data_IF_346069651707
#
_entry.id   IF_346069651707
#
_cell.length_a   1.000
_cell.length_b   1.000
_cell.length_c   1.000
_cell.angle_alpha   90.00
_cell.angle_beta   90.00
_cell.angle_gamma   90.00
#
_symmetry.space_group_name_H-M   'P 1'
#
loop_
_entity.id
_entity.type
_entity.pdbx_description
1 polymer ?
#
# COMPACT_ATOMS: atom_id res chain seq x y z
N UNK A 1 -25.80 -2.13 12.53
CA UNK A 1 -25.17 -1.93 13.80
C UNK A 1 -25.09 -4.05 14.46
N UNK A 2 -24.33 -4.16 14.73
CA UNK A 2 -23.68 -6.03 15.06
C UNK A 2 -21.96 -5.82 14.55
N UNK A 3 -21.40 -4.92 14.88
CA UNK A 3 -19.79 -5.14 15.09
C UNK A 3 -20.13 -5.88 16.13
N UNK A 4 -19.30 -6.95 16.29
CA UNK A 4 -19.12 -7.94 17.88
C UNK A 4 -17.51 -7.11 18.49
N UNK A 5 -17.40 -8.38 19.24
CA UNK A 5 -15.74 -7.40 20.39
C UNK A 5 -14.99 -6.84 19.64
N UNK A 6 -14.49 -7.47 18.59
CA UNK A 6 -13.75 -6.19 17.74
C UNK A 6 -14.40 -4.92 17.33
N UNK A 7 -15.45 -4.73 17.07
CA UNK A 7 -16.03 -3.12 17.29
C UNK A 7 -15.91 -2.52 18.59
N UNK A 8 -16.11 -3.63 19.53
CA UNK A 8 -16.19 -2.43 21.03
C UNK A 8 -15.12 -2.12 21.12
N UNK A 9 -13.37 -3.77 21.02
CA UNK A 9 -11.96 -3.00 20.68
C UNK A 9 -11.99 -1.73 20.21
N UNK A 10 -12.38 -1.65 18.99
CA UNK A 10 -11.95 -0.17 18.03
C UNK A 10 -12.75 0.89 18.16
N UNK A 11 -13.78 0.73 19.16
CA UNK A 11 -13.89 1.83 19.55
C UNK A 11 -13.77 2.46 21.16
N UNK A 12 -13.21 0.89 21.53
CA UNK A 12 -12.22 1.80 23.09
C UNK A 12 -11.31 2.49 22.41
N UNK A 13 -10.59 1.92 21.49
CA UNK A 13 -9.29 2.23 20.86
C UNK A 13 -9.14 3.99 20.53
N UNK A 14 -10.35 4.35 20.45
CA UNK A 14 -10.92 6.18 18.96
C UNK A 14 -10.82 5.42 17.82
N UNK A 15 -11.40 4.79 17.53
CA UNK A 15 -11.85 4.31 15.60
C UNK A 15 -12.74 5.13 15.10
N UNK A 16 -12.61 6.42 14.64
CA UNK A 16 -13.91 6.60 13.71
C UNK A 16 -14.18 5.85 12.75
N UNK A 17 -15.70 5.70 12.69
CA UNK A 17 -16.43 4.94 11.98
C UNK A 17 -16.97 5.69 10.80
N UNK A 18 -17.07 5.05 9.45
CA UNK A 18 -17.88 5.74 8.28
C UNK A 18 -18.45 4.73 7.38
N UNK A 19 -19.42 5.20 6.69
CA UNK A 19 -20.53 4.45 5.62
C UNK A 19 -19.53 4.92 4.92
N UNK A 20 -18.75 4.14 3.82
CA UNK A 20 -18.41 3.97 1.71
C UNK A 20 -19.83 3.91 1.27
N UNK A 21 -20.09 4.60 0.25
CA UNK A 21 -20.95 4.38 -0.72
C UNK A 21 -20.28 4.32 -2.52
N UNK A 22 -20.31 3.28 -2.74
CA UNK A 22 -19.91 2.91 -4.40
C UNK A 22 -20.64 3.69 -5.32
N UNK A 23 -19.99 4.89 -6.28
CA UNK A 23 -20.41 5.00 -7.20
C UNK A 23 -19.77 4.73 -8.68
N UNK A 24 -18.76 3.74 -8.62
CA UNK A 24 -18.36 3.40 -9.79
C UNK A 24 -17.12 2.35 -9.50
N UNK A 25 -17.05 1.63 -10.70
CA UNK A 25 -15.85 0.68 -10.68
C UNK A 25 -15.02 0.57 -12.14
N UNK A 26 -13.78 0.03 -12.42
CA UNK A 26 -13.51 -0.07 -13.32
C UNK A 26 -11.83 -0.64 -13.18
N UNK A 27 -11.78 -1.65 -14.43
CA UNK A 27 -10.35 -2.88 -14.42
C UNK A 27 -9.56 -2.07 -14.71
N UNK A 28 -8.76 -1.46 -14.03
CA UNK A 28 -7.10 -0.78 -14.22
C UNK A 28 -6.07 -1.96 -14.87
N UNK A 29 -6.54 -2.95 -14.32
CA UNK A 29 -5.38 -4.32 -15.12
C UNK A 29 -6.41 -5.49 -14.76
N UNK A 30 -5.86 -6.51 -15.86
CA UNK A 30 -6.70 -7.59 -16.10
C UNK A 30 -7.35 -8.36 -14.39
N UNK A 31 -5.74 -8.31 -13.45
CA UNK A 31 -6.14 -8.59 -11.92
C UNK A 31 -6.30 -7.50 -10.95
N UNK A 32 -6.70 -6.18 -11.33
CA UNK A 32 -6.47 -5.40 -10.46
C UNK A 32 -7.74 -4.51 -10.51
N UNK A 33 -8.67 -4.32 -10.15
CA UNK A 33 -10.12 -3.37 -10.15
C UNK A 33 -9.92 -2.44 -8.59
N UNK A 34 -10.12 -1.07 -9.46
CA UNK A 34 -10.68 -0.08 -9.13
C UNK A 34 -12.02 0.25 -8.49
N UNK A 35 -12.63 0.72 -7.40
CA UNK A 35 -13.78 1.12 -6.87
C UNK A 35 -13.27 2.66 -6.43
N UNK A 36 -14.68 3.52 -6.83
CA UNK A 36 -14.46 5.39 -6.22
C UNK A 36 -16.03 5.01 -5.74
N UNK A 37 -15.62 5.95 -4.67
CA UNK A 37 -16.68 5.51 -3.15
C UNK A 37 -17.06 7.05 -2.95
N UNK A 38 -18.23 7.71 -2.07
CA UNK A 38 -18.40 8.57 -1.66
C UNK A 38 -17.67 8.45 0.07
N UNK A 39 -17.04 9.22 0.37
CA UNK A 39 -16.58 8.80 2.36
C UNK A 39 -17.57 8.96 3.34
N UNK A 40 -18.70 9.53 2.71
CA UNK A 40 -19.40 9.43 4.58
C UNK A 40 -19.23 11.34 5.36
N UNK A 41 -18.11 12.08 5.05
CA UNK A 41 -17.48 12.70 5.78
C UNK A 41 -15.54 12.14 6.31
N UNK A 42 -15.14 11.05 6.12
CA UNK A 42 -14.25 10.61 6.43
C UNK A 42 -13.02 11.77 6.05
N UNK A 43 -13.24 12.28 4.81
CA UNK A 43 -11.79 13.00 4.37
C UNK A 43 -12.26 14.52 5.33
N UNK A 44 -13.04 15.00 5.87
CA UNK A 44 -13.42 15.72 6.69
C UNK A 44 -12.64 15.78 7.62
N UNK A 45 -13.53 14.54 8.53
CA UNK A 45 -12.83 14.33 10.08
C UNK A 45 -11.56 13.64 9.98
N UNK A 46 -10.78 13.02 8.73
CA UNK A 46 -9.34 13.10 8.53
C UNK A 46 -8.78 13.61 7.65
N UNK A 47 -8.27 14.18 7.72
CA UNK A 47 -7.51 15.16 6.31
C UNK A 47 -6.17 13.56 6.12
N UNK A 48 -6.48 13.99 4.48
CA UNK A 48 -5.73 12.42 3.74
C UNK A 48 -4.17 12.38 4.33
N UNK A 49 -3.66 11.92 3.81
CA UNK A 49 -2.10 11.88 4.02
C UNK A 49 -1.35 11.14 2.97
N UNK A 50 0.02 10.99 2.63
CA UNK A 50 0.60 10.04 1.78
C UNK A 50 0.25 8.28 2.39
N UNK A 51 0.37 7.12 2.01
CA UNK A 51 0.11 6.12 2.13
C UNK A 51 -0.99 5.80 3.34
N UNK A 52 -1.97 7.10 3.40
CA UNK A 52 -2.83 6.57 4.22
C UNK A 52 -3.95 5.67 3.72
N UNK A 53 -4.39 4.98 5.01
CA UNK A 53 -5.25 3.53 4.82
C UNK A 53 -6.53 3.58 5.76
N UNK A 54 -7.35 2.76 5.41
CA UNK A 54 -8.41 2.71 6.45
C UNK A 54 -8.76 1.19 6.28
N UNK A 55 -9.67 0.54 7.24
CA UNK A 55 -10.18 -1.06 7.37
C UNK A 55 -11.48 -0.50 7.05
N UNK A 56 -11.38 -1.32 5.75
CA UNK A 56 -12.95 -2.05 4.90
C UNK A 56 -13.48 -3.58 6.05
N UNK A 57 -14.72 -3.53 6.34
CA UNK A 57 -15.44 -4.36 6.65
C UNK A 57 -16.70 -5.48 5.44
N UNK A 58 -15.79 -6.49 5.43
CA UNK A 58 -16.49 -7.39 4.69
C UNK A 58 -17.12 -8.43 5.23
N UNK A 59 -18.33 -8.59 4.81
CA UNK A 59 -19.30 -9.54 4.89
C UNK A 59 -18.50 -11.03 4.56
N UNK A 60 -18.49 -11.96 5.01
CA UNK A 60 -17.96 -13.30 4.75
C UNK A 60 -18.43 -14.54 5.87
N UNK A 61 -19.66 -15.41 5.07
CA UNK A 61 -20.10 -16.84 5.97
C UNK A 61 -20.69 -15.94 6.93
N UNK A 62 -21.30 -14.70 7.28
CA UNK A 62 -22.08 -14.06 8.03
C UNK A 62 -21.45 -13.88 9.30
N UNK A 63 -20.00 -13.48 9.12
CA UNK A 63 -19.00 -12.95 10.01
C UNK A 63 -18.15 -11.31 9.32
N UNK A 64 -18.17 -10.48 10.56
CA UNK A 64 -16.85 -9.56 9.83
C UNK A 64 -15.64 -10.24 9.52
N UNK A 65 -15.01 -9.64 8.35
CA UNK A 65 -14.00 -9.67 7.92
C UNK A 65 -13.12 -8.43 7.84
N UNK A 66 -12.37 -8.02 8.39
CA UNK A 66 -11.92 -6.53 8.34
C UNK A 66 -10.22 -7.15 7.46
N UNK A 67 -10.32 -6.10 6.43
CA UNK A 67 -8.86 -5.65 5.78
C UNK A 67 -8.43 -4.24 5.17
N UNK A 68 -7.45 -4.10 5.13
CA UNK A 68 -6.75 -2.74 5.12
C UNK A 68 -6.69 -1.90 3.50
N UNK A 69 -7.04 -0.97 3.13
CA UNK A 69 -6.89 -0.49 2.15
C UNK A 69 -6.49 0.72 1.80
N UNK A 70 -5.54 1.27 0.77
CA UNK A 70 -5.14 2.48 0.75
C UNK A 70 -5.70 3.06 -0.02
N UNK A 71 -5.75 4.63 0.53
CA UNK A 71 -6.99 5.86 -0.34
C UNK A 71 -6.36 6.21 -1.76
N UNK A 72 -6.54 5.72 -2.74
CA UNK A 72 -6.28 6.76 -4.30
C UNK A 72 -6.83 7.70 -4.68
N UNK A 73 -6.09 8.82 -4.62
CA UNK A 73 -6.62 9.87 -5.23
C UNK A 73 -7.78 10.65 -4.32
N UNK A 74 -7.63 10.87 -2.81
CA UNK A 74 -8.25 11.16 -2.27
C UNK A 74 -8.88 12.79 -2.53
N UNK A 75 -10.10 13.13 -2.66
CA UNK A 75 -10.50 14.26 -3.34
C UNK A 75 -11.74 15.09 -1.49
N UNK A 76 -11.01 16.07 -0.95
CA UNK A 76 -11.99 16.24 0.47
C UNK A 76 -12.80 17.22 -0.19
N UNK A 77 -13.02 17.71 -1.26
CA UNK A 77 -13.85 18.61 -1.69
C UNK A 77 -15.17 18.17 -2.41
N UNK A 78 -14.92 16.76 -3.20
CA UNK A 78 -15.94 16.03 -3.39
C UNK A 78 -16.34 14.89 -2.77
N UNK A 79 -15.77 14.61 -1.48
CA UNK A 79 -16.25 14.05 -0.70
C UNK A 79 -15.59 12.48 -1.26
N UNK A 80 -14.96 12.48 -2.05
CA UNK A 80 -14.56 11.17 -2.68
C UNK A 80 -13.10 10.72 -2.80
N UNK A 81 -13.06 9.19 -2.96
CA UNK A 81 -11.95 8.56 -3.25
C UNK A 81 -11.95 7.18 -4.17
N UNK A 82 -10.65 6.78 -4.68
CA UNK A 82 -10.94 5.01 -5.04
C UNK A 82 -10.42 4.20 -3.75
N UNK A 83 -10.23 3.19 -4.18
CA UNK A 83 -10.33 2.23 -3.30
C UNK A 83 -9.79 0.67 -4.66
N UNK A 84 -8.10 0.63 -4.88
CA UNK A 84 -7.28 -0.58 -5.34
C UNK A 84 -7.60 -2.03 -5.09
N UNK A 85 -7.92 -2.75 -5.80
CA UNK A 85 -8.19 -4.46 -5.18
C UNK A 85 -6.74 -5.21 -5.89
N UNK A 86 -6.04 -5.79 -5.77
CA UNK A 86 -5.42 -6.85 -6.31
C UNK A 86 -6.28 -8.02 -5.88
N UNK A 87 -6.81 -8.88 -7.60
CA UNK A 87 -7.84 -9.34 -7.18
C UNK A 87 -6.88 -11.15 -7.28
N UNK A 88 -7.40 -11.32 -5.96
CA UNK A 88 -7.43 -12.79 -5.78
C UNK A 88 -8.46 -13.57 -4.90
N UNK A 89 -8.19 -14.57 -4.29
CA UNK A 89 -9.64 -15.48 -3.66
C UNK A 89 -9.40 -15.09 -2.15
N UNK A 90 -10.83 -14.46 -2.13
CA UNK A 90 -11.16 -14.20 -0.83
C UNK A 90 -12.44 -12.65 -1.02
N UNK A 91 -12.83 -12.67 0.14
CA UNK A 91 -14.29 -11.68 0.71
C UNK A 91 -14.04 -10.37 0.14
N UNK A 92 -13.02 -10.05 -0.08
CA UNK A 92 -12.70 -8.44 -0.70
C UNK A 92 -12.01 -8.60 -2.26
N UNK A 93 -11.61 -9.38 -2.52
CA UNK A 93 -11.86 -9.55 -4.51
C UNK A 93 -13.31 -9.60 -4.67
N UNK A 94 -13.79 -10.62 -4.26
CA UNK A 94 -15.40 -11.27 -4.33
C UNK A 94 -16.34 -10.21 -4.30
N UNK A 95 -15.74 -9.58 -3.11
CA UNK A 95 -17.25 -8.15 -2.92
C UNK A 95 -16.60 -7.18 -4.33
N UNK A 96 -15.39 -6.75 -4.33
CA UNK A 96 -15.04 -5.68 -5.29
C UNK A 96 -15.46 -5.97 -6.39
N UNK A 97 -15.90 -7.71 -7.02
CA UNK A 97 -15.94 -7.84 -8.78
C UNK A 97 -17.57 -7.78 -8.73
N UNK A 98 -18.34 -7.92 -7.31
CA UNK A 98 -19.76 -8.14 -7.46
C UNK A 98 -20.49 -7.03 -7.09
N UNK A 99 -19.85 -5.58 -6.83
CA UNK A 99 -20.13 -4.69 -6.40
C UNK A 99 -21.10 -3.23 -7.67
N UNK A 100 -21.62 -2.71 -6.96
CA UNK A 100 -22.50 -1.58 -8.02
C UNK A 100 -22.49 -0.36 -7.44
N UNK A 101 -22.77 0.55 -8.11
CA UNK A 101 -23.15 2.09 -7.32
C UNK A 101 -24.44 1.99 -6.89
N UNK A 102 -24.02 2.60 -5.18
CA UNK A 102 -25.17 2.78 -4.48
C UNK A 102 -24.62 1.57 -3.34
N UNK A 103 -24.00 0.38 -3.75
CA UNK A 103 -23.44 -0.66 -2.77
C UNK A 103 -22.53 0.30 -1.41
N UNK A 104 -22.82 -0.06 0.02
CA UNK A 104 -22.05 0.45 0.50
C UNK A 104 -21.00 -0.33 1.58
N UNK A 105 -20.19 -0.25 2.22
CA UNK A 105 -19.25 -0.83 3.20
C UNK A 105 -18.60 0.03 4.29
N UNK A 106 -18.78 -0.48 5.31
CA UNK A 106 -18.26 -0.20 6.56
C UNK A 106 -17.06 -0.03 6.46
N UNK A 107 -16.57 1.41 7.14
CA UNK A 107 -14.94 2.08 6.85
C UNK A 107 -14.38 2.50 8.29
N UNK A 108 -13.22 1.92 8.76
CA UNK A 108 -12.55 2.86 10.02
C UNK A 108 -11.31 2.81 10.18
N UNK A 109 -10.93 4.26 10.13
CA UNK A 109 -9.59 5.09 9.96
C UNK A 109 -9.30 4.85 11.63
N UNK A 110 -8.34 3.92 11.83
CA UNK A 110 -7.74 3.69 12.67
C UNK A 110 -6.04 2.93 12.05
N UNK A 111 -5.29 3.44 13.05
CA UNK A 111 -3.33 3.07 12.82
C UNK A 111 -2.69 3.63 11.83
N UNK A 112 -3.54 4.24 11.06
CA UNK A 112 -2.48 5.00 9.69
C UNK A 112 -2.00 6.11 10.33
N UNK A 113 -0.61 6.53 9.22
CA UNK A 113 0.27 7.50 9.98
C UNK A 113 0.66 7.85 8.38
N UNK A 114 1.08 9.17 8.81
CA UNK A 114 1.69 9.83 7.33
C UNK A 114 3.29 9.22 7.18
N UNK A 115 3.14 8.76 5.99
CA UNK A 115 4.60 8.42 5.91
C UNK A 115 5.30 9.61 4.72
N UNK A 116 6.29 9.92 5.65
CA UNK A 116 7.49 11.01 4.74
C UNK A 116 8.58 10.55 4.54
N UNK A 117 9.54 10.88 3.62
CA UNK A 117 10.89 11.08 3.23
C UNK A 117 11.27 12.35 4.06
N UNK A 118 12.13 11.96 4.90
CA UNK A 118 13.08 12.56 5.47
C UNK A 118 13.65 14.44 5.21
N UNK A 119 13.48 15.78 5.41
CA UNK A 119 13.47 16.61 4.73
C UNK A 119 15.37 16.18 4.48
N UNK A 120 15.80 16.71 2.76
CA UNK A 120 17.10 16.58 2.24
C UNK A 120 17.59 15.31 2.49
N UNK A 121 16.25 13.87 2.10
CA UNK A 121 16.58 12.89 1.61
C UNK A 121 17.20 12.98 0.05
N UNK A 122 18.35 11.63 -0.43
CA UNK A 122 19.15 11.87 -1.19
C UNK A 122 18.10 11.11 -2.37
N UNK A 123 17.62 10.00 -1.99
CA UNK A 123 16.73 9.23 -2.49
C UNK A 123 16.16 8.45 -1.84
N UNK A 124 14.93 7.85 -2.94
CA UNK A 124 13.94 6.71 -2.26
C UNK A 124 14.26 5.78 -2.59
N UNK A 125 13.97 4.78 -1.55
CA UNK A 125 13.67 3.45 -2.44
C UNK A 125 12.30 2.40 -1.93
N UNK A 126 11.62 2.25 -2.63
CA UNK A 126 9.86 1.90 -2.28
C UNK A 126 10.02 0.44 -2.86
N UNK A 127 9.55 -0.44 -1.71
CA UNK A 127 9.56 -1.75 -2.17
C UNK A 127 8.26 -2.55 -2.02
N UNK A 128 7.38 -2.80 -3.11
CA UNK A 128 6.34 -3.20 -2.96
C UNK A 128 5.48 -4.59 -3.64
N UNK A 129 4.33 -4.80 -4.31
CA UNK A 129 3.55 -5.15 -4.96
C UNK A 129 2.62 -4.82 -5.59
N UNK A 130 1.25 -5.34 -5.85
CA UNK A 130 0.19 -4.78 -6.66
C UNK A 130 -0.51 -4.75 -5.53
N UNK A 131 -0.81 -4.84 -4.39
CA UNK A 131 -1.53 -4.78 -2.77
C UNK A 131 -0.84 -3.19 -2.31
N UNK A 132 0.26 -2.71 -2.40
CA UNK A 132 1.08 -1.73 -2.21
C UNK A 132 1.06 -0.99 -3.35
N UNK A 133 1.04 -0.64 -4.35
CA UNK A 133 0.84 0.39 -5.46
C UNK A 133 0.07 1.27 -5.53
N UNK A 134 -0.84 1.60 -4.94
CA UNK A 134 -1.62 2.71 -4.12
C UNK A 134 -0.60 3.39 -3.05
N UNK A 135 -0.20 3.14 -2.51
CA UNK A 135 1.40 3.71 -1.39
C UNK A 135 1.77 4.11 -2.29
N UNK A 136 2.46 3.45 -3.09
CA UNK A 136 3.73 3.63 -3.93
C UNK A 136 3.33 5.26 -4.59
N UNK A 137 2.52 4.97 -5.24
CA UNK A 137 2.11 5.72 -6.14
C UNK A 137 1.75 7.60 -5.12
N UNK A 138 1.40 7.35 -4.28
CA UNK A 138 0.84 8.43 -3.11
C UNK A 138 1.68 9.32 -3.08
N UNK A 139 3.33 8.09 -1.87
CA UNK A 139 4.45 8.76 -2.13
C UNK A 139 5.19 9.37 -3.76
N UNK A 140 5.13 8.51 -4.34
CA UNK A 140 5.66 9.45 -5.63
C UNK A 140 4.81 10.69 -5.96
N UNK A 141 3.94 10.58 -5.59
CA UNK A 141 2.96 12.32 -5.77
C UNK A 141 3.40 13.07 -4.93
N UNK A 142 3.53 12.63 -3.65
CA UNK A 142 3.97 13.60 -2.34
C UNK A 142 5.49 14.04 -2.27
N UNK A 143 6.56 13.07 -3.48
CA UNK A 143 7.91 13.70 -3.53
C UNK A 143 8.14 13.98 -4.90
N UNK A 144 7.26 14.31 -6.25
CA UNK A 144 7.64 14.17 -7.07
C UNK A 144 8.93 14.73 -8.06
N UNK A 145 9.92 15.63 -7.17
CA UNK A 145 11.38 15.69 -6.96
C UNK A 145 12.41 14.79 -6.66
N UNK A 146 12.15 14.49 -5.78
CA UNK A 146 12.79 13.24 -4.88
C UNK A 146 13.18 12.30 -5.64
N UNK A 147 14.63 11.87 -6.02
CA UNK A 147 14.83 10.49 -6.96
C UNK A 147 14.19 9.06 -6.73
N UNK A 148 13.69 8.30 -6.85
CA UNK A 148 12.92 7.08 -6.48
C UNK A 148 13.66 6.15 -7.25
N UNK A 149 13.30 4.86 -6.81
CA UNK A 149 13.80 3.49 -6.88
C UNK A 149 12.91 2.84 -6.45
N UNK A 150 11.78 2.46 -7.45
CA UNK A 150 10.71 1.43 -6.84
C UNK A 150 10.82 0.56 -7.21
N UNK A 151 10.44 -0.98 -6.77
CA UNK A 151 10.87 -2.06 -6.95
C UNK A 151 9.14 -2.84 -6.61
N UNK A 152 9.04 -3.54 -7.53
CA UNK A 152 7.28 -4.40 -7.79
C UNK A 152 7.96 -5.46 -7.67
N UNK A 153 7.29 -6.51 -6.84
CA UNK A 153 6.95 -7.68 -7.66
C UNK A 153 5.84 -8.07 -8.13
N UNK A 154 5.93 -8.57 -9.56
CA UNK A 154 5.07 -9.18 -10.25
C UNK A 154 4.70 -10.81 -9.55
N UNK A 155 3.85 -11.12 -9.52
CA UNK A 155 2.97 -12.48 -8.86
C UNK A 155 1.90 -12.73 -10.37
N UNK A 156 2.26 -12.32 -11.35
CA UNK A 156 1.47 -12.46 -12.61
C UNK A 156 1.79 -11.64 -13.93
N UNK A 157 1.79 -11.65 -14.84
CA UNK A 157 2.61 -11.26 -16.14
C UNK A 157 1.67 -10.08 -16.72
N UNK A 158 0.26 -9.81 -16.01
CA UNK A 158 -0.56 -8.53 -16.35
C UNK A 158 0.09 -7.65 -15.01
N UNK A 159 0.30 -7.81 -13.93
CA UNK A 159 0.50 -7.02 -13.41
C UNK A 159 2.13 -5.44 -13.96
N UNK A 160 2.91 -6.19 -14.22
CA UNK A 160 3.84 -5.48 -15.20
C UNK A 160 2.94 -4.03 -15.71
N UNK A 161 1.95 -3.94 -16.40
CA UNK A 161 1.24 -3.41 -16.89
C UNK A 161 0.44 -2.22 -16.16
N UNK A 162 0.48 -2.31 -14.74
CA UNK A 162 -0.01 -1.57 -13.46
C UNK A 162 0.50 -0.27 -14.11
N UNK A 163 -0.49 1.10 -13.72
CA UNK A 163 -0.08 2.37 -13.56
C UNK A 163 0.94 2.42 -12.17
N UNK A 164 2.16 2.69 -12.73
CA UNK A 164 3.22 3.79 -11.76
C UNK A 164 3.10 4.91 -12.31
N UNK A 165 3.51 5.95 -10.71
CA UNK A 165 3.35 7.16 -10.98
C UNK A 165 4.73 7.64 -11.26
N UNK A 166 5.50 7.13 -11.61
CA UNK A 166 6.87 7.64 -11.55
C UNK A 166 6.95 9.13 -12.86
N UNK A 167 7.87 9.51 -12.20
CA UNK A 167 8.03 10.67 -13.12
C UNK A 167 9.34 10.58 -13.50
N UNK A 168 10.45 12.26 -13.81
CA UNK A 168 11.80 11.98 -14.02
C UNK A 168 12.35 11.64 -12.74
N UNK A 169 13.39 11.19 -13.10
CA UNK A 169 14.18 10.84 -12.22
C UNK A 169 13.75 9.48 -11.02
N UNK A 170 12.65 8.82 -11.05
CA UNK A 170 12.05 7.74 -10.79
C UNK A 170 12.46 6.42 -11.85
N UNK A 171 13.27 5.51 -11.13
CA UNK A 171 12.87 4.12 -11.76
C UNK A 171 12.33 3.29 -11.48
N UNK A 172 11.66 2.30 -12.03
CA UNK A 172 10.89 1.31 -12.06
C UNK A 172 11.05 -0.13 -12.32
N UNK A 173 11.60 -1.05 -11.73
CA UNK A 173 11.76 -2.35 -11.74
C UNK A 173 10.74 -3.51 -11.05
N UNK A 174 10.44 -3.84 -12.24
CA UNK A 174 9.64 -5.14 -11.98
C UNK A 174 10.56 -6.40 -11.74
N UNK A 175 10.03 -7.08 -10.19
CA UNK A 175 10.75 -8.59 -10.80
C UNK A 175 10.11 -9.50 -10.22
N UNK A 176 10.02 -10.31 -11.56
CA UNK A 176 9.06 -11.79 -11.67
C UNK A 176 9.13 -12.79 -10.11
N UNK A 177 7.55 -13.07 -9.35
CA UNK A 177 7.81 -13.89 -8.43
C UNK A 177 8.34 -14.96 -8.87
N UNK A 178 9.55 -15.23 -7.93
CA UNK A 178 10.22 -16.74 -8.12
C UNK A 178 10.32 -17.56 -7.05
N UNK A 179 9.77 -18.50 -6.80
CA UNK A 179 9.42 -19.43 -5.47
C UNK A 179 8.55 -18.66 -4.65
N UNK A 180 8.68 -18.79 -3.40
CA UNK A 180 7.83 -18.14 -1.94
C UNK A 180 7.59 -16.84 -2.34
N UNK A 181 6.13 -15.98 -2.54
CA UNK A 181 5.85 -14.39 -2.23
C UNK A 181 7.09 -13.53 -1.54
N UNK A 182 7.35 -12.52 -2.13
CA UNK A 182 8.60 -11.80 -1.65
C UNK A 182 10.29 -11.97 -1.34
N UNK A 183 10.34 -13.26 -1.85
CA UNK A 183 11.74 -13.64 -2.01
C UNK A 183 12.71 -13.38 -3.09
N UNK A 184 12.08 -13.17 -4.36
CA UNK A 184 12.70 -12.97 -5.20
C UNK A 184 13.17 -11.53 -5.43
N UNK A 185 12.09 -10.54 -5.23
CA UNK A 185 12.01 -9.28 -4.55
C UNK A 185 13.18 -8.79 -3.40
N UNK A 186 12.96 -9.23 -2.50
CA UNK A 186 14.01 -9.18 -1.50
C UNK A 186 15.75 -9.27 -1.50
N UNK A 187 15.57 -10.37 -2.96
CA UNK A 187 16.89 -11.21 -3.19
C UNK A 187 17.46 -9.95 -4.09
N UNK A 188 16.78 -9.37 -4.80
CA UNK A 188 16.95 -8.39 -6.07
C UNK A 188 17.25 -7.39 -5.48
N UNK A 189 16.31 -6.56 -4.27
CA UNK A 189 16.75 -4.94 -3.41
C UNK A 189 17.65 -5.41 -2.17
N UNK A 190 18.27 -6.92 -2.15
CA UNK A 190 19.39 -6.95 -1.22
C UNK A 190 20.43 -6.22 -1.92
N UNK A 191 20.87 -7.09 -3.32
CA UNK A 191 21.76 -7.48 -4.32
C UNK A 191 22.25 -5.77 -4.36
N UNK A 192 21.09 -4.43 -4.62
CA UNK A 192 21.20 -3.62 -5.23
C UNK A 192 21.46 -2.94 -4.35
N UNK A 193 20.88 -3.12 -2.42
CA UNK A 193 21.57 -1.91 -1.81
C UNK A 193 23.11 -1.94 -1.42
N UNK A 194 22.92 -2.95 -1.20
CA UNK A 194 24.78 -3.57 -1.08
C UNK A 194 25.45 -3.01 -1.93
N UNK A 195 25.03 -2.47 -3.53
CA UNK A 195 26.59 -2.04 -4.92
C UNK A 195 27.09 -3.51 -5.22
N UNK A 196 26.12 -4.53 -5.24
CA UNK A 196 26.41 -5.89 -5.77
C UNK A 196 25.50 -5.71 -7.18
N UNK A 197 25.05 -4.79 -7.32
CA UNK A 197 24.03 -4.59 -9.11
C UNK A 197 25.37 -3.88 -10.07
N UNK A 198 25.44 -4.50 -11.00
CA UNK A 198 26.17 -3.87 -12.19
C UNK A 198 25.99 -2.28 -12.56
N UNK A 199 26.30 -1.57 -12.48
CA UNK A 199 26.53 0.33 -12.90
C UNK A 199 25.31 1.08 -12.02
N UNK A 200 24.84 0.51 -10.63
CA UNK A 200 24.25 1.06 -9.65
C UNK A 200 25.03 1.68 -8.14
N UNK A 201 25.15 2.81 -7.90
CA UNK A 201 25.23 3.23 -6.88
C UNK A 201 24.70 2.35 -5.47
N UNK A 202 25.67 2.05 -4.76
CA UNK A 202 25.04 1.75 -3.33
C UNK A 202 24.17 2.57 -2.69
N UNK A 203 23.10 1.85 -2.08
CA UNK A 203 21.96 2.48 -1.48
C UNK A 203 23.18 3.47 -0.22
N UNK A 204 22.74 4.86 0.19
CA UNK A 204 23.26 5.37 1.55
C UNK A 204 22.54 5.28 2.73
N UNK A 205 22.67 4.85 3.74
CA UNK A 205 22.08 4.25 4.92
C UNK A 205 21.48 6.03 5.44
N UNK A 206 22.34 6.55 5.38
CA UNK A 206 22.28 8.31 6.35
C UNK A 206 21.32 8.93 5.63
N UNK A 207 21.82 8.61 4.18
CA UNK A 207 20.50 10.09 3.21
C UNK A 207 19.20 9.15 2.58
N UNK A 208 19.36 8.21 2.88
CA UNK A 208 18.03 7.58 1.69
C UNK A 208 17.21 7.43 2.76
N UNK A 209 16.11 6.84 1.99
CA UNK A 209 14.76 6.80 2.84
C UNK A 209 14.16 5.38 2.41
N UNK A 210 13.50 4.59 2.65
CA UNK A 210 12.99 2.97 2.31
C UNK A 210 11.78 3.26 3.25
N UNK A 211 10.72 2.26 2.21
CA UNK A 211 9.24 2.23 2.38
C UNK A 211 9.36 1.20 1.85
N UNK A 212 8.81 -0.15 2.23
CA UNK A 212 8.85 -1.30 2.46
C UNK A 212 7.64 -1.76 2.46
N UNK A 213 6.81 -2.23 1.98
CA UNK A 213 5.27 -3.09 2.04
C UNK A 213 4.85 -3.78 0.90
N UNK A 214 5.07 -5.42 1.10
CA UNK A 214 4.61 -6.60 0.61
C UNK A 214 4.54 -7.43 1.18
N UNK A 215 4.45 -8.80 0.85
CA UNK A 215 4.53 -9.79 1.65
C UNK A 215 4.81 -9.72 3.30
N UNK A 216 4.20 -10.32 4.38
CA UNK A 216 4.55 -9.80 6.08
C UNK A 216 5.84 -10.09 6.22
N UNK A 217 6.08 -11.46 5.89
CA UNK A 217 7.27 -12.30 6.38
C UNK A 217 8.86 -11.13 5.47
N UNK A 218 8.95 -10.98 4.15
CA UNK A 218 9.40 -10.06 3.30
C UNK A 218 9.87 -8.84 3.91
N UNK A 219 9.14 -8.57 3.84
CA UNK A 219 8.56 -6.94 4.53
C UNK A 219 9.46 -6.72 5.81
N UNK A 220 9.21 -7.71 6.93
CA UNK A 220 9.75 -7.80 8.16
C UNK A 220 11.44 -8.08 7.80
N UNK A 221 12.12 -8.90 6.88
CA UNK A 221 13.41 -9.37 6.80
C UNK A 221 14.11 -8.01 6.32
N UNK A 222 13.45 -6.99 5.18
CA UNK A 222 13.99 -6.29 4.68
C UNK A 222 14.03 -5.26 5.64
N UNK A 223 13.00 -5.08 6.69
CA UNK A 223 13.27 -3.90 7.52
C UNK A 223 14.10 -4.03 8.74
N UNK A 224 14.52 -5.78 8.56
CA UNK A 224 15.11 -6.02 9.70
C UNK A 224 16.79 -5.86 9.06
N UNK A 225 17.11 -6.33 7.43
CA UNK A 225 18.58 -6.19 7.06
C UNK A 225 18.65 -4.72 6.99
N UNK A 226 17.76 -3.62 6.49
CA UNK A 226 17.86 -2.12 6.52
C UNK A 226 18.33 -1.41 8.03
N UNK A 227 18.39 -2.10 9.08
CA UNK A 227 18.43 -1.81 10.40
C UNK A 227 19.69 -1.90 11.24
N UNK A 228 19.52 -3.61 10.64
CA UNK A 228 20.81 -4.35 11.13
C UNK A 228 22.29 -4.21 10.71
N UNK A 229 21.93 -4.98 9.52
CA UNK A 229 23.14 -4.77 8.44
C UNK A 229 23.59 -3.58 7.46
N UNK A 230 22.47 -2.57 7.17
CA UNK A 230 23.29 -1.58 6.71
C UNK A 230 22.65 -0.21 7.52
N UNK A 231 22.43 -0.33 8.93
CA UNK A 231 22.40 0.89 9.88
C UNK A 231 21.43 1.99 9.45
N UNK A 232 20.23 1.49 8.65
CA UNK A 232 19.24 2.93 8.90
C UNK A 232 18.69 3.34 10.28
N UNK A 233 18.20 4.16 10.14
CA UNK A 233 18.34 4.44 11.84
C UNK A 233 16.41 4.61 11.06
N UNK A 234 15.38 4.09 12.56
CA UNK A 234 13.92 4.26 11.93
C UNK A 234 13.43 5.47 11.58
N UNK A 235 13.84 6.75 11.63
CA UNK A 235 13.34 7.68 10.98
C UNK A 235 13.26 7.97 9.28
N UNK A 236 14.12 6.78 8.76
CA UNK A 236 14.35 6.61 7.34
C UNK A 236 14.26 5.35 7.06
N UNK A 237 13.54 4.76 7.57
CA UNK A 237 12.76 2.80 7.40
C UNK A 237 11.64 2.76 7.68
N UNK A 238 10.71 2.55 6.92
CA UNK A 238 9.21 2.08 7.01
C UNK A 238 9.05 0.94 6.60
N UNK A 239 8.34 0.02 7.84
CA UNK A 239 8.28 -1.44 6.89
C UNK A 239 6.94 -2.23 7.34
N UNK A 240 6.21 -2.66 6.69
CA UNK A 240 4.62 -3.02 6.84
C UNK A 240 4.54 -4.11 6.06
N UNK A 241 4.41 -5.24 6.68
CA UNK A 241 3.39 -6.52 6.00
C UNK A 241 2.06 -6.03 5.38
N UNK A 242 1.86 -5.82 4.17
CA UNK A 242 0.36 -5.61 4.01
C UNK A 242 -0.32 -6.99 3.77
N UNK A 243 0.34 -7.96 3.76
CA UNK A 243 -0.40 -9.52 3.19
C UNK A 243 0.50 -10.53 4.17
N UNK A 244 -0.30 -11.63 4.14
CA UNK A 244 0.89 -12.85 3.68
C UNK A 244 0.00 -14.28 3.55
N UNK A 245 0.54 -15.02 3.17
CA UNK A 245 -0.22 -16.23 2.84
C UNK A 245 -0.99 -16.71 3.87
N UNK A 246 -2.16 -17.27 3.76
CA UNK A 246 -2.72 -17.99 4.99
C UNK A 246 -1.82 -19.07 5.26
#
# INVERSE_FOLDING_TARGET
>A
MQHGWEGVVLRAMRGKDFVLTVRGSERVGERYQRITVTDGGLLTACPPHPAMWIRLWFAHEGRPHQRAYTLVDPDPVAGTFGLEFALHDGPAADWSVAVWPGSTIDATVQGTRAEQAPPGTRAMHLVGDPASLPAVNSLLDAHPTTPARVWLEAGHPADRELPVRAGDGHEVVWVDRDGAPGRAVRDAVTAAWAGRSAGEPAADPARDWFWVACEAAASRELGRHLRRDLGVTKERVSALGYWRTA
#
